data_IF_256181200240
#
_entry.id   IF_256181200240
#
_cell.length_a   1.000
_cell.length_b   1.000
_cell.length_c   1.000
_cell.angle_alpha   90.00
_cell.angle_beta   90.00
_cell.angle_gamma   90.00
#
_symmetry.space_group_name_H-M   'P 1'
#
loop_
_entity.id
_entity.type
_entity.pdbx_description
1 polymer ?
#
# COMPACT_ATOMS: atom_id res chain seq x y z
N UNK A 1 19.87 14.27 -8.44
CA UNK A 1 20.33 14.04 -10.09
C UNK A 1 20.35 12.47 -10.27
N UNK A 2 19.26 12.38 -11.66
CA UNK A 2 19.23 11.05 -12.10
C UNK A 2 20.55 10.43 -12.44
N UNK A 3 21.43 9.10 -11.95
CA UNK A 3 22.49 9.05 -12.52
C UNK A 3 21.82 7.70 -13.09
N UNK A 4 22.84 7.47 -14.41
CA UNK A 4 22.37 5.95 -15.11
C UNK A 4 21.40 5.76 -15.77
N UNK A 5 20.44 7.09 -15.92
CA UNK A 5 19.38 7.07 -16.78
C UNK A 5 18.91 7.08 -18.21
N UNK A 6 19.28 6.68 -19.10
CA UNK A 6 19.42 7.05 -20.62
C UNK A 6 18.41 8.33 -20.79
N UNK A 7 18.73 9.35 -21.40
CA UNK A 7 17.41 10.30 -21.80
C UNK A 7 16.59 9.81 -22.58
N UNK A 8 15.91 9.08 -22.91
CA UNK A 8 14.99 8.55 -23.60
C UNK A 8 14.34 7.92 -22.47
N UNK A 9 14.49 7.25 -21.35
CA UNK A 9 14.32 6.86 -20.13
C UNK A 9 13.39 8.13 -19.23
N UNK A 10 13.95 9.26 -18.89
CA UNK A 10 13.91 10.22 -18.14
C UNK A 10 12.36 10.42 -18.11
N UNK A 11 11.68 10.37 -19.01
CA UNK A 11 10.09 10.78 -19.04
C UNK A 11 9.21 9.45 -18.45
N UNK A 12 9.70 8.53 -18.92
CA UNK A 12 8.99 7.47 -18.22
C UNK A 12 9.63 7.84 -16.26
N UNK A 13 10.72 7.65 -15.80
CA UNK A 13 10.79 7.93 -14.43
C UNK A 13 10.46 9.29 -13.75
N UNK A 14 10.37 10.21 -14.46
CA UNK A 14 9.50 11.74 -13.67
C UNK A 14 7.63 11.17 -13.62
N UNK A 15 7.22 10.25 -14.81
CA UNK A 15 5.64 9.84 -14.79
C UNK A 15 5.67 9.10 -13.44
N UNK A 16 6.52 8.05 -13.74
CA UNK A 16 6.64 6.99 -12.10
C UNK A 16 6.72 8.14 -10.84
N UNK A 17 7.89 8.43 -10.79
CA UNK A 17 7.43 9.79 -9.67
C UNK A 17 6.38 10.74 -9.33
N UNK A 18 6.14 10.92 -10.47
CA UNK A 18 4.36 11.66 -10.10
C UNK A 18 3.40 10.91 -9.50
N UNK A 19 3.40 9.66 -9.95
CA UNK A 19 2.35 8.47 -9.81
C UNK A 19 3.06 8.22 -8.05
N UNK A 20 4.19 7.97 -7.60
CA UNK A 20 4.58 7.71 -6.43
C UNK A 20 4.19 9.03 -5.20
N UNK A 21 4.28 9.98 -5.96
CA UNK A 21 4.07 11.07 -5.04
C UNK A 21 3.03 11.37 -4.93
N UNK A 22 1.59 10.78 -5.66
CA UNK A 22 0.38 11.19 -6.36
C UNK A 22 0.13 12.81 -6.47
N UNK A 23 1.26 13.11 -7.78
CA UNK A 23 1.16 14.70 -7.61
C UNK A 23 0.07 15.27 -8.97
N UNK A 24 -0.74 14.14 -9.36
CA UNK A 24 -1.57 14.53 -10.08
C UNK A 24 -3.25 14.16 -9.47
N UNK A 25 -3.20 14.04 -8.22
CA UNK A 25 -4.41 14.30 -7.88
C UNK A 25 -4.92 15.67 -7.42
N UNK A 26 -6.41 15.75 -7.50
CA UNK A 26 -7.11 17.04 -8.31
C UNK A 26 -7.55 17.54 -6.69
N UNK A 27 -6.98 17.75 -6.15
CA UNK A 27 -7.10 18.37 -4.77
C UNK A 27 -7.87 19.17 -4.42
N UNK A 28 -8.27 20.17 -5.49
CA UNK A 28 -9.27 21.33 -5.54
C UNK A 28 -10.77 20.79 -5.51
N UNK A 29 -11.01 19.08 -5.61
CA UNK A 29 -12.40 18.45 -5.55
C UNK A 29 -12.17 17.48 -4.21
N UNK A 30 -10.79 17.55 -3.78
CA UNK A 30 -10.95 16.08 -2.89
C UNK A 30 -11.17 17.05 -1.35
N UNK A 31 -10.31 18.18 -1.67
CA UNK A 31 -10.13 19.13 -0.01
C UNK A 31 -11.66 19.71 0.18
N UNK A 32 -13.01 20.22 -0.67
CA UNK A 32 -13.84 20.62 -0.32
C UNK A 32 -14.62 19.72 0.12
N UNK A 33 -14.37 18.00 -0.71
CA UNK A 33 -15.57 16.96 -0.15
C UNK A 33 -15.15 16.45 0.79
N UNK A 34 -14.21 16.26 1.54
CA UNK A 34 -13.62 15.81 2.71
C UNK A 34 -13.80 16.46 4.08
N UNK A 35 -13.42 18.01 3.71
CA UNK A 35 -14.13 19.15 4.42
C UNK A 35 -15.45 19.34 5.03
N UNK A 36 -16.57 18.42 4.72
CA UNK A 36 -17.52 18.44 4.71
C UNK A 36 -17.73 17.49 6.34
N UNK A 37 -16.74 17.10 6.55
CA UNK A 37 -16.50 16.10 8.07
C UNK A 37 -15.84 16.43 8.53
N UNK A 38 -16.15 17.55 9.88
CA UNK A 38 -16.00 18.07 11.00
C UNK A 38 -14.46 17.24 11.09
N UNK A 39 -14.22 16.22 11.76
CA UNK A 39 -13.14 15.39 11.96
C UNK A 39 -11.85 15.44 10.67
N UNK A 40 -12.40 15.36 10.01
CA UNK A 40 -11.45 15.19 8.32
C UNK A 40 -11.20 16.97 7.88
N UNK A 41 -12.09 17.61 8.11
CA UNK A 41 -11.72 19.71 8.21
C UNK A 41 -10.66 19.81 9.04
N UNK A 42 -10.51 19.31 10.20
CA UNK A 42 -9.44 19.60 11.38
C UNK A 42 -7.95 19.15 10.63
N UNK A 43 -8.35 17.76 10.25
CA UNK A 43 -6.82 17.30 9.84
C UNK A 43 -6.35 18.06 8.47
N UNK A 44 -7.64 18.31 7.66
CA UNK A 44 -7.25 18.63 6.45
C UNK A 44 -6.39 20.17 6.50
N UNK A 45 -6.97 21.16 7.49
CA UNK A 45 -6.38 22.43 8.18
C UNK A 45 -5.05 21.75 8.57
N UNK A 46 -4.47 20.69 9.25
CA UNK A 46 -3.49 20.30 9.88
C UNK A 46 -2.15 19.84 8.86
N UNK A 47 -2.92 19.29 7.85
CA UNK A 47 -1.85 18.78 6.81
C UNK A 47 -2.48 18.83 5.90
N UNK A 48 -2.04 20.41 5.41
CA UNK A 48 -2.39 20.34 3.70
C UNK A 48 -1.73 19.85 2.83
N UNK A 49 -2.07 19.57 2.01
CA UNK A 49 -1.64 18.76 0.01
C UNK A 49 -1.53 17.36 1.08
N UNK A 50 -1.62 16.41 2.00
CA UNK A 50 -1.60 14.94 2.08
C UNK A 50 -1.95 14.50 0.89
N UNK A 51 -1.14 13.68 0.51
CA UNK A 51 -1.34 12.38 -1.04
C UNK A 51 -1.01 11.14 -0.35
N UNK A 52 -2.03 10.07 -1.58
CA UNK A 52 -2.22 9.05 -0.85
C UNK A 52 -0.69 8.55 -1.93
N UNK A 53 0.37 8.13 -1.16
CA UNK A 53 1.82 7.58 -1.87
C UNK A 53 1.39 6.24 -2.66
N UNK A 54 1.50 6.65 -3.94
CA UNK A 54 1.83 5.15 -4.60
C UNK A 54 2.63 3.64 -4.38
N UNK A 55 3.47 3.41 -5.38
CA UNK A 55 4.09 2.15 -5.16
C UNK A 55 5.35 1.98 -6.71
N UNK A 56 6.25 2.00 -6.45
CA UNK A 56 6.97 1.83 -7.83
C UNK A 56 6.98 0.24 -8.20
N UNK A 57 6.46 -0.74 -7.74
CA UNK A 57 6.05 -1.91 -8.07
C UNK A 57 5.07 -2.54 -7.39
N UNK A 58 3.97 -2.75 -8.34
CA UNK A 58 2.36 -3.43 -7.02
C UNK A 58 2.72 -4.31 -6.87
N UNK A 59 3.43 -5.29 -7.34
CA UNK A 59 3.86 -7.04 -7.17
C UNK A 59 4.56 -6.52 -5.74
N UNK A 60 5.64 -6.28 -5.67
CA UNK A 60 6.39 -6.03 -4.24
C UNK A 60 5.86 -5.01 -3.08
N UNK A 61 4.72 -4.37 -3.87
CA UNK A 61 3.59 -3.60 -2.27
C UNK A 61 2.95 -4.59 -1.76
N UNK A 62 2.22 -5.34 -2.81
CA UNK A 62 1.52 -6.83 -2.04
C UNK A 62 1.91 -8.06 -1.38
N UNK A 63 2.83 -7.86 -1.63
CA UNK A 63 3.97 -8.81 -0.90
C UNK A 63 4.48 -8.60 0.20
N UNK A 64 4.89 -6.81 0.69
CA UNK A 64 4.89 -6.08 1.55
C UNK A 64 4.03 -6.09 2.47
N UNK A 65 2.81 -5.97 2.17
CA UNK A 65 1.35 -5.86 2.45
C UNK A 65 1.23 -6.72 3.13
N UNK A 66 1.51 -8.07 2.37
CA UNK A 66 1.43 -9.33 3.19
C UNK A 66 2.31 -9.72 4.84
N UNK A 67 3.39 -9.32 3.35
CA UNK A 67 4.28 -9.66 5.45
C UNK A 67 4.20 -8.80 6.31
N UNK A 68 3.92 -7.77 5.96
CA UNK A 68 3.50 -6.53 7.42
C UNK A 68 1.72 -6.92 8.39
N UNK A 69 1.32 -8.07 7.97
CA UNK A 69 0.23 -8.53 8.52
C UNK A 69 0.64 -8.91 9.80
N UNK A 70 -0.03 -8.13 10.74
CA UNK A 70 0.31 -8.79 12.55
C UNK A 70 1.89 -8.53 13.05
N UNK A 71 2.61 -7.80 12.15
CA UNK A 71 3.85 -7.49 12.68
C UNK A 71 4.38 -6.14 12.41
N UNK A 72 5.61 -5.51 13.22
CA UNK A 72 5.43 -4.50 13.20
C UNK A 72 6.48 -3.82 11.79
N UNK A 73 6.85 -2.85 11.44
CA UNK A 73 7.08 -2.13 10.29
C UNK A 73 8.37 -2.31 10.15
N UNK A 74 9.46 -2.49 11.40
CA UNK A 74 10.21 -2.99 11.49
C UNK A 74 10.89 -4.37 10.75
N UNK A 75 10.59 -5.22 11.71
CA UNK A 75 10.13 -6.55 11.61
C UNK A 75 9.49 -7.27 9.78
N UNK A 76 8.43 -6.38 9.43
CA UNK A 76 8.40 -7.00 7.78
C UNK A 76 9.52 -6.40 6.91
N UNK A 77 10.22 -4.81 7.26
CA UNK A 77 10.98 -4.80 6.63
C UNK A 77 12.51 -5.48 6.53
N UNK A 78 12.88 -5.68 7.51
CA UNK A 78 13.78 -7.21 7.87
C UNK A 78 13.16 -8.69 7.12
N UNK A 79 12.38 -8.83 7.39
CA UNK A 79 11.71 -9.99 6.47
C UNK A 79 11.61 -9.59 4.81
N UNK A 80 11.30 -8.88 4.13
CA UNK A 80 11.11 -8.13 3.27
C UNK A 80 12.82 -7.76 2.44
N UNK A 81 13.91 -7.86 3.36
CA UNK A 81 14.98 -7.89 3.00
C UNK A 81 16.06 -9.16 2.58
N UNK A 82 15.13 -9.86 3.59
CA UNK A 82 15.67 -11.61 3.50
C UNK A 82 15.34 -12.04 2.24
N UNK A 83 13.93 -12.31 1.93
CA UNK A 83 13.23 -12.22 0.44
C UNK A 83 14.53 -11.73 -0.39
N UNK A 84 14.61 -10.83 -0.29
CA UNK A 84 15.38 -9.75 -1.73
C UNK A 84 16.67 -10.96 -1.53
N UNK A 85 17.38 -10.77 -0.40
CA UNK A 85 18.71 -10.86 -0.65
C UNK A 85 18.58 -12.51 -1.31
N UNK A 86 17.49 -13.35 -0.93
CA UNK A 86 17.70 -15.28 -1.06
C UNK A 86 17.20 -15.21 -2.63
N UNK A 87 16.50 -14.36 -3.03
CA UNK A 87 15.50 -14.31 -4.33
C UNK A 87 15.58 -13.41 -5.25
N UNK A 88 16.30 -12.30 -5.05
CA UNK A 88 16.17 -10.95 -6.09
C UNK A 88 17.52 -11.61 -6.89
N UNK A 89 17.43 -10.87 -8.11
CA UNK A 89 18.73 -10.34 -8.55
C UNK A 89 19.88 -9.52 -8.52
N UNK A 90 21.05 -10.22 -8.24
CA UNK A 90 22.11 -9.17 -7.71
C UNK A 90 22.60 -8.27 -8.62
N UNK A 91 22.61 -6.64 -7.85
CA UNK A 91 22.69 -5.82 -9.55
C UNK A 91 24.47 -5.07 -8.50
N UNK A 92 25.15 -5.08 -9.91
CA UNK A 92 26.39 -5.29 -10.23
C UNK A 92 26.39 -4.00 -10.30
N UNK A 93 27.84 -2.70 -9.79
CA UNK A 93 28.48 -1.78 -10.45
C UNK A 93 27.66 -0.24 -10.41
N UNK A 94 26.46 0.03 -9.98
CA UNK A 94 25.80 0.60 -9.88
C UNK A 94 25.76 2.03 -8.95
N UNK A 95 27.04 2.15 -7.75
CA UNK A 95 28.24 3.59 -7.64
C UNK A 95 26.97 3.38 -6.30
N UNK A 96 25.71 3.03 -5.91
CA UNK A 96 25.59 3.05 -4.90
C UNK A 96 25.39 1.78 -3.70
N UNK A 97 26.04 1.82 -2.46
CA UNK A 97 26.89 0.79 -1.56
C UNK A 97 25.21 0.87 -0.63
N UNK A 98 24.87 -0.93 -0.66
CA UNK A 98 23.42 -1.09 -0.06
C UNK A 98 21.89 -1.20 -1.17
N UNK A 99 22.58 -0.82 -2.10
CA UNK A 99 21.43 -1.17 -3.52
C UNK A 99 21.84 -2.89 -3.99
N UNK A 100 22.04 -3.33 -3.41
CA UNK A 100 22.61 -5.11 -3.62
C UNK A 100 21.73 -5.92 -4.98
N UNK A 101 20.42 -6.03 -4.33
CA UNK A 101 19.43 -6.32 -5.44
C UNK A 101 18.16 -5.83 -6.39
N UNK A 102 17.89 -6.56 -6.59
CA UNK A 102 16.45 -5.94 -7.29
C UNK A 102 15.35 -6.53 -6.58
N UNK A 103 14.34 -6.26 -6.58
CA UNK A 103 13.14 -6.87 -5.75
C UNK A 103 12.99 -8.51 -6.59
N UNK A 104 12.28 -9.59 -5.94
CA UNK A 104 12.10 -11.13 -6.76
C UNK A 104 11.07 -10.77 -7.81
N UNK A 105 11.28 -11.20 -9.04
CA UNK A 105 10.12 -11.36 -10.26
C UNK A 105 9.05 -12.05 -9.49
N UNK A 106 7.81 -12.36 -9.95
CA UNK A 106 6.67 -13.00 -9.38
C UNK A 106 7.41 -14.78 -9.83
N UNK A 107 7.49 -14.67 -10.80
CA UNK A 107 8.20 -16.54 -11.57
C UNK A 107 9.12 -17.06 -10.37
N UNK A 108 10.21 -16.14 -9.53
CA UNK A 108 10.78 -16.38 -8.80
C UNK A 108 9.99 -16.91 -7.29
N UNK A 109 9.38 -16.22 -7.16
CA UNK A 109 8.91 -16.20 -5.47
C UNK A 109 7.94 -16.99 -5.74
N UNK A 110 6.77 -17.71 -7.23
CA UNK A 110 5.91 -18.58 -7.13
C UNK A 110 6.46 -19.75 -7.09
N UNK A 111 7.77 -20.26 -7.13
CA UNK A 111 8.68 -21.46 -6.51
C UNK A 111 9.32 -21.41 -5.48
N UNK A 112 9.33 -20.22 -5.18
CA UNK A 112 10.32 -20.28 -3.76
C UNK A 112 10.15 -21.36 -2.60
N UNK A 113 10.70 -21.61 -2.27
CA UNK A 113 10.82 -22.52 -0.54
C UNK A 113 10.54 -21.83 0.72
N UNK A 114 11.17 -20.50 0.78
CA UNK A 114 11.08 -19.70 1.46
C UNK A 114 11.75 -20.11 3.18
N UNK A 115 12.65 -20.91 2.91
CA UNK A 115 13.30 -21.66 3.77
C UNK A 115 13.98 -20.43 4.27
N UNK A 116 14.60 -20.17 6.23
CA UNK A 116 15.44 -19.70 6.86
C UNK A 116 15.07 -18.37 6.93
N UNK A 117 13.45 -17.50 6.29
CA UNK A 117 13.37 -16.22 6.15
C UNK A 117 12.94 -15.70 7.17
N UNK A 118 12.37 -16.59 8.01
CA UNK A 118 11.53 -16.31 9.14
C UNK A 118 9.72 -16.02 9.06
N UNK A 119 9.25 -16.26 8.31
CA UNK A 119 7.77 -16.33 8.27
C UNK A 119 6.91 -18.06 8.56
N UNK A 120 5.82 -17.42 8.90
CA UNK A 120 5.11 -18.85 8.84
C UNK A 120 4.67 -19.49 7.73
N UNK A 121 4.37 -20.91 7.40
CA UNK A 121 4.21 -21.86 6.85
C UNK A 121 2.77 -21.39 5.98
N UNK A 122 1.83 -20.70 6.86
CA UNK A 122 0.95 -19.95 5.71
C UNK A 122 0.97 -18.79 5.37
N UNK A 123 2.13 -17.68 5.76
CA UNK A 123 2.49 -16.88 5.11
C UNK A 123 2.88 -17.14 3.93
N UNK A 124 3.90 -18.11 3.86
CA UNK A 124 4.66 -18.62 2.80
C UNK A 124 3.66 -19.16 1.73
N UNK A 125 3.01 -19.48 1.87
CA UNK A 125 1.94 -20.12 1.34
C UNK A 125 0.82 -18.85 0.40
N UNK A 126 0.68 -17.47 1.07
CA UNK A 126 -0.18 -16.84 0.68
C UNK A 126 0.71 -15.74 -0.28
N UNK A 127 1.88 -15.71 -0.20
CA UNK A 127 2.70 -15.22 -1.19
C UNK A 127 3.22 -15.76 -2.29
N UNK A 128 3.43 -17.28 -2.47
CA UNK A 128 3.40 -18.33 -3.31
C UNK A 128 2.02 -18.09 -4.61
N UNK A 129 1.21 -18.21 -3.88
CA UNK A 129 -0.49 -17.97 -4.59
C UNK A 129 -0.51 -16.72 -5.36
N UNK A 130 -0.16 -15.56 -4.94
CA UNK A 130 0.17 -14.31 -4.92
C UNK A 130 1.01 -14.40 -6.07
N UNK A 131 2.20 -14.86 -6.18
CA UNK A 131 3.15 -14.62 -7.18
C UNK A 131 3.15 -15.59 -8.10
N UNK A 132 2.06 -16.98 -7.84
CA UNK A 132 2.02 -17.40 -9.00
C UNK A 132 0.85 -16.94 -9.89
N UNK A 133 -0.41 -16.23 -9.36
CA UNK A 133 -1.75 -15.57 -10.01
C UNK A 133 -0.93 -14.58 -10.64
N UNK A 134 0.36 -13.74 -10.20
CA UNK A 134 0.87 -12.57 -11.20
C UNK A 134 1.54 -13.28 -12.22
N UNK A 135 2.44 -14.26 -11.95
CA UNK A 135 3.15 -14.95 -12.97
C UNK A 135 2.24 -15.65 -14.59
N UNK A 136 1.29 -15.89 -13.41
CA UNK A 136 0.27 -16.76 -14.72
C UNK A 136 -0.58 -15.80 -15.41
N UNK A 137 -0.60 -14.16 -15.20
CA UNK A 137 -1.87 -13.25 -15.71
C UNK A 137 -3.06 -13.35 -14.99
N UNK A 138 -3.30 -14.03 -14.38
CA UNK A 138 -4.65 -13.93 -13.11
C UNK A 138 -4.39 -13.00 -12.94
N UNK A 139 -4.09 -12.30 -12.36
CA UNK A 139 -3.97 -11.18 -11.44
C UNK A 139 -2.48 -9.86 -12.10
N UNK A 140 -3.24 -8.69 -12.51
CA UNK A 140 -2.40 -7.60 -13.01
C UNK A 140 -2.09 -6.43 -12.15
N UNK A 141 -1.16 -5.14 -12.01
CA UNK A 141 -1.23 -4.13 -11.31
C UNK A 141 -1.53 -3.22 -12.04
N UNK A 142 -1.80 -3.40 -13.16
CA UNK A 142 -2.47 -2.40 -14.50
C UNK A 142 -3.25 -1.21 -13.66
N UNK A 143 -2.88 -0.24 -13.93
CA UNK A 143 -4.11 1.36 -13.24
C UNK A 143 -5.04 1.08 -14.19
N UNK A 144 -5.02 0.24 -15.13
CA UNK A 144 -6.42 0.44 -16.18
C UNK A 144 -7.57 -0.20 -15.71
N UNK A 145 -7.27 -1.54 -14.60
CA UNK A 145 -8.32 -2.29 -14.39
C UNK A 145 -9.32 -1.70 -13.09
N UNK A 146 -10.74 -2.72 -13.21
CA UNK A 146 -12.07 -2.32 -12.62
C UNK A 146 -11.25 -2.63 -11.20
N UNK A 147 -11.11 -1.57 -10.22
CA UNK A 147 -11.17 -1.99 -8.64
C UNK A 147 -11.89 -2.81 -7.91
N UNK A 148 -12.57 -2.69 -8.24
CA UNK A 148 -13.97 -4.13 -8.06
C UNK A 148 -13.44 -5.67 -8.40
N UNK A 149 -13.10 -5.63 -9.32
CA UNK A 149 -12.56 -7.06 -10.12
C UNK A 149 -10.99 -7.03 -9.88
N UNK A 150 -10.34 -6.11 -9.08
CA UNK A 150 -8.96 -6.61 -8.45
C UNK A 150 -8.67 -6.54 -7.59
N UNK A 151 -10.16 -6.26 -6.61
CA UNK A 151 -10.17 -6.49 -4.88
C UNK A 151 -10.49 -8.05 -5.03
N UNK A 152 -11.77 -8.36 -5.55
CA UNK A 152 -11.79 -9.54 -5.81
C UNK A 152 -10.58 -11.12 -6.11
N UNK A 153 -10.44 -10.49 -7.39
CA UNK A 153 -9.32 -11.08 -7.33
C UNK A 153 -7.88 -11.04 -6.58
N UNK A 154 -7.78 -10.07 -5.78
CA UNK A 154 -6.83 -10.58 -4.21
C UNK A 154 -7.61 -11.41 -3.46
N UNK A 155 -9.13 -11.49 -2.91
CA UNK A 155 -9.68 -12.20 -1.85
C UNK A 155 -9.43 -13.50 -1.89
N UNK A 156 -10.18 -13.67 -3.54
CA UNK A 156 -9.57 -15.24 -4.08
C UNK A 156 -8.56 -15.69 -3.49
N UNK A 157 -7.21 -14.69 -3.40
CA UNK A 157 -5.61 -15.43 -2.44
C UNK A 157 -5.98 -16.64 -1.21
N UNK A 158 -5.88 -17.19 -0.48
CA UNK A 158 -6.15 -17.37 0.64
C UNK A 158 -4.86 -16.85 1.46
N UNK A 159 -5.53 -16.15 2.51
CA UNK A 159 -4.33 -15.33 3.74
C UNK A 159 -4.18 -13.96 2.83
N UNK A 160 -5.02 -13.40 1.82
CA UNK A 160 -5.43 -12.16 1.79
C UNK A 160 -6.87 -11.97 1.84
N UNK A 161 -7.20 -10.74 3.28
CA UNK A 161 -8.22 -10.41 3.96
C UNK A 161 -8.61 -9.06 3.01
N UNK A 162 -9.71 -8.63 3.05
CA UNK A 162 -9.83 -7.23 3.01
C UNK A 162 -9.32 -6.10 3.28
N UNK A 163 -8.60 -5.92 4.49
CA UNK A 163 -7.66 -4.69 4.71
C UNK A 163 -6.08 -5.03 3.77
N UNK A 164 -5.99 -5.76 3.74
CA UNK A 164 -4.39 -6.05 2.11
C UNK A 164 -5.07 -5.92 1.23
N UNK A 165 -6.46 -6.01 1.19
CA UNK A 165 -6.80 -6.16 -0.55
C UNK A 165 -6.94 -4.30 -0.98
N UNK A 166 -7.94 -3.93 -0.19
CA UNK A 166 -7.87 -2.59 0.28
C UNK A 166 -6.85 -1.80 0.04
N UNK A 167 -5.78 -1.76 0.93
CA UNK A 167 -4.59 -1.23 1.12
C UNK A 167 -3.63 -1.36 -0.39
N UNK A 168 -3.73 -2.72 -0.73
CA UNK A 168 -3.10 -2.57 -2.28
C UNK A 168 -3.77 -2.06 -3.23
N UNK A 169 -5.17 -2.17 -3.13
CA UNK A 169 -6.18 -1.12 -4.32
C UNK A 169 -6.20 0.34 -3.88
N UNK A 170 -5.65 0.86 -2.90
CA UNK A 170 -5.01 2.31 -2.72
C UNK A 170 -3.56 2.72 -3.55
N UNK A 171 -2.98 1.49 -3.27
CA UNK A 171 -1.58 1.91 -3.18
C UNK A 171 -0.96 1.51 -4.47
N UNK A 172 -1.56 0.63 -5.13
CA UNK A 172 -0.87 0.46 -6.39
C UNK A 172 -1.99 0.50 -7.66
N UNK A 173 -3.27 0.24 -7.30
CA UNK A 173 -3.78 0.78 -8.29
C UNK A 173 -4.71 2.19 -8.61
N UNK A 174 -4.17 2.97 -7.16
CA UNK A 174 -4.38 4.54 -6.92
C UNK A 174 -6.27 4.49 -6.90
N UNK A 175 -6.48 3.57 -6.33
CA UNK A 175 -8.17 3.66 -6.44
C UNK A 175 -8.31 4.68 -5.35
N UNK A 176 -8.57 6.22 -5.46
CA UNK A 176 -8.93 7.26 -4.57
C UNK A 176 -9.87 6.69 -3.79
N UNK A 177 -11.18 5.46 -3.56
CA UNK A 177 -12.03 5.23 -2.82
C UNK A 177 -11.70 4.01 -2.13
N UNK A 178 -10.33 3.20 -2.29
CA UNK A 178 -10.26 2.36 -1.41
C UNK A 178 -10.47 2.57 -0.01
N UNK A 179 -10.49 1.96 0.81
CA UNK A 179 -10.78 2.67 2.20
C UNK A 179 -10.01 0.80 3.20
N UNK A 180 -9.47 0.87 3.71
CA UNK A 180 -8.85 -0.49 5.04
C UNK A 180 -9.68 0.36 6.35
N UNK A 181 -11.32 -0.38 6.26
CA UNK A 181 -11.92 -0.07 7.50
C UNK A 181 -11.64 -0.85 8.88
N UNK A 182 -11.30 -2.00 8.52
CA UNK A 182 -10.42 -2.84 9.58
C UNK A 182 -9.27 -2.44 9.82
N UNK A 183 -8.42 -1.62 9.69
CA UNK A 183 -7.27 -0.92 9.83
C UNK A 183 -7.63 -0.15 11.49
N UNK A 184 -6.55 -0.80 11.97
CA UNK A 184 -6.59 -0.48 13.49
C UNK A 184 -6.17 0.76 13.72
N UNK A 185 -5.46 1.49 12.86
CA UNK A 185 -5.15 3.11 12.81
C UNK A 185 -6.27 4.17 12.59
N UNK A 186 -7.11 3.65 11.54
CA UNK A 186 -8.17 4.20 11.11
C UNK A 186 -8.89 4.04 12.84
N UNK A 187 -9.28 3.04 13.10
CA UNK A 187 -10.03 2.71 14.12
C UNK A 187 -9.91 3.52 15.45
N UNK A 188 -8.72 3.50 15.66
CA UNK A 188 -7.55 4.13 16.90
C UNK A 188 -8.44 5.63 16.55
N UNK A 189 -8.39 6.86 15.74
CA UNK A 189 -8.64 8.13 15.34
C UNK A 189 -9.96 8.22 15.75
N UNK A 190 -10.80 7.32 16.03
CA UNK A 190 -12.24 7.74 16.43
C UNK A 190 -12.32 6.88 18.11
N UNK A 191 -11.35 6.71 18.82
CA UNK A 191 -11.17 6.13 20.20
C UNK A 191 -11.99 7.84 21.07
N UNK A 192 -12.72 7.46 21.93
CA UNK A 192 -12.86 8.61 22.97
C UNK A 192 -13.27 7.84 24.51
N UNK A 193 -12.87 8.82 25.27
CA UNK A 193 -12.54 8.49 26.26
C UNK A 193 -14.26 7.99 27.05
N UNK A 194 -14.06 6.65 27.80
CA UNK A 194 -15.29 6.21 28.00
C UNK A 194 -16.30 5.58 26.99
N UNK A 195 -15.80 5.46 25.63
CA UNK A 195 -16.83 4.86 24.57
C UNK A 195 -16.25 3.53 24.22
N UNK A 196 -16.96 2.36 23.81
CA UNK A 196 -16.24 1.10 23.44
C UNK A 196 -15.61 2.02 21.84
N UNK A 197 -14.93 1.40 21.09
CA UNK A 197 -13.58 1.59 20.19
C UNK A 197 -14.54 1.09 18.90
N UNK A 198 -14.93 1.81 17.83
CA UNK A 198 -15.89 1.77 16.77
C UNK A 198 -15.82 -0.22 16.11
N UNK A 199 -16.27 -0.28 15.44
CA UNK A 199 -15.99 -2.05 14.53
C UNK A 199 -15.70 -1.46 13.37
N UNK A 200 -15.37 -2.47 12.54
CA UNK A 200 -14.98 -2.41 10.99
C UNK A 200 -16.10 -1.84 10.46
N UNK A 201 -17.60 -2.63 10.54
CA UNK A 201 -18.43 -2.22 10.07
C UNK A 201 -19.06 -0.79 10.00
N UNK A 202 -19.04 -0.20 11.37
CA UNK A 202 -19.77 1.12 12.00
C UNK A 202 -18.94 2.03 11.27
N UNK A 203 -17.38 2.05 11.05
CA UNK A 203 -16.22 2.94 10.27
C UNK A 203 -16.51 2.64 8.79
N UNK A 204 -17.10 1.37 8.22
CA UNK A 204 -17.05 1.60 6.39
C UNK A 204 -18.07 2.49 6.21
N UNK A 205 -19.50 2.15 7.29
CA UNK A 205 -20.80 3.00 7.03
C UNK A 205 -20.73 4.34 7.17
N UNK A 206 -19.93 4.92 7.89
CA UNK A 206 -19.17 6.08 8.27
C UNK A 206 -18.66 7.12 7.00
N UNK A 207 -17.80 6.30 6.84
CA UNK A 207 -17.27 6.17 5.36
C UNK A 207 -17.63 6.60 3.85
N UNK A 208 -18.76 6.25 4.10
CA UNK A 208 -19.71 6.60 2.68
C UNK A 208 -19.67 8.04 2.33
N UNK A 209 -19.97 8.88 3.12
CA UNK A 209 -20.12 10.12 3.29
C UNK A 209 -18.82 10.36 2.43
N UNK A 210 -17.60 9.91 2.89
CA UNK A 210 -16.00 10.37 1.98
C UNK A 210 -15.86 10.27 0.70
N UNK A 211 -16.93 9.19 0.12
CA UNK A 211 -17.12 8.97 -1.24
C UNK A 211 -16.54 10.31 -2.68
N UNK A 212 -15.92 9.87 -3.39
CA UNK A 212 -15.43 9.17 -3.77
C UNK A 212 -13.45 9.27 -3.40
N UNK A 213 -13.31 9.80 -1.50
CA UNK A 213 -11.95 9.90 -1.53
C UNK A 213 -11.86 9.70 -0.23
N UNK A 214 -12.22 8.74 -0.07
CA UNK A 214 -11.81 7.58 0.84
C UNK A 214 -10.48 6.87 1.40
N UNK A 215 -10.21 7.07 0.29
CA UNK A 215 -8.44 6.98 0.82
C UNK A 215 -7.67 7.90 1.08
N UNK A 216 -7.80 9.03 0.94
CA UNK A 216 -7.22 10.32 1.35
C UNK A 216 -7.92 10.54 2.68
N UNK A 217 -9.23 10.26 2.98
CA UNK A 217 -9.40 10.22 4.21
C UNK A 217 -8.81 9.33 5.02
N UNK A 218 -8.44 8.19 4.70
CA UNK A 218 -7.39 6.88 5.39
C UNK A 218 -6.28 7.88 5.94
N UNK A 219 -5.46 8.59 4.73
CA UNK A 219 -4.22 9.43 5.12
C UNK A 219 -4.61 10.23 5.92
N UNK A 220 -5.34 10.91 6.15
CA UNK A 220 -5.96 12.15 7.02
C UNK A 220 -5.64 11.25 8.12
N UNK A 221 -6.53 10.42 8.34
CA UNK A 221 -6.27 9.66 9.79
C UNK A 221 -5.56 9.09 10.35
N UNK A 222 -4.51 8.78 9.38
CA UNK A 222 -3.37 7.98 9.61
C UNK A 222 -2.34 8.77 10.17
N UNK A 223 -2.43 10.45 9.60
CA UNK A 223 -1.55 11.45 10.17
C UNK A 223 -1.60 11.28 11.42
N UNK A 224 -0.38 12.26 11.95
CA UNK A 224 -0.67 12.59 13.51
C UNK A 224 -1.44 13.16 13.70
N UNK A 225 -2.13 13.36 14.38
CA UNK A 225 -2.84 14.93 15.20
C UNK A 225 -1.93 15.84 15.77
N UNK A 226 -2.36 17.70 15.13
CA UNK A 226 -1.34 18.19 15.55
C UNK A 226 -1.40 18.42 17.31
N UNK A 227 0.37 18.59 17.45
CA UNK A 227 0.41 18.34 19.09
C UNK A 227 0.92 16.90 19.53
N UNK A 228 0.58 16.02 19.12
CA UNK A 228 0.79 14.77 19.34
C UNK A 228 2.22 14.21 19.57
N UNK A 229 2.99 15.31 19.00
CA UNK A 229 4.25 14.78 18.81
C UNK A 229 5.10 15.56 20.36
N UNK A 230 5.47 13.85 20.96
CA UNK A 230 6.17 14.08 22.34
C UNK A 230 7.37 13.33 21.77
#
# INVERSE_FOLDING_TARGET
AMHGVGTQNIFAVVQRCREIFDLDAPMQEIAPGLAQDAVLARLLGANPGVRVPGAWDGFELAVRAILGQQISVKAATTIAGRIVKAYGEPVQGNGFPGLTHLFPAPERLARARFNNIGITGSRAATLRRLAQAVAGGSLSFDVSQDPAAFRESLLAIPGIGEWTAQYVAMRALKNPDAFPAADLGLLRAFDRPGRPRLRPAQLEEMSQAWRPWRAYAALLLWSPEPGSGG
#
